data_IF_816505826287
#
_entry.id   IF_816505826287
#
_cell.length_a   1.000
_cell.length_b   1.000
_cell.length_c   1.000
_cell.angle_alpha   90.00
_cell.angle_beta   90.00
_cell.angle_gamma   90.00
#
_symmetry.space_group_name_H-M   'P 1'
#
loop_
_entity.id
_entity.type
_entity.pdbx_description
1 polymer ?
#
# COMPACT_ATOMS: atom_id res chain seq x y z
N UNK A 1 8.95 12.71 7.72
CA UNK A 1 8.42 12.22 6.33
C UNK A 1 9.37 10.97 6.12
N UNK A 2 7.74 9.90 5.93
CA UNK A 2 7.91 8.42 5.77
C UNK A 2 8.50 8.33 4.40
N UNK A 3 9.68 7.74 4.42
CA UNK A 3 10.20 6.95 2.99
C UNK A 3 9.22 5.60 2.42
N UNK A 4 8.73 4.85 1.76
CA UNK A 4 8.15 4.47 1.71
C UNK A 4 8.06 3.94 0.45
N UNK A 5 6.92 2.34 0.13
CA UNK A 5 6.48 1.96 -1.56
C UNK A 5 5.08 1.78 -1.13
N UNK A 6 4.62 2.77 -2.53
CA UNK A 6 3.26 2.68 -3.20
C UNK A 6 3.21 1.76 -4.43
N UNK A 7 2.34 1.29 -3.82
CA UNK A 7 1.86 0.17 -4.52
C UNK A 7 0.05 0.02 -5.41
N UNK A 8 0.15 0.07 -6.53
CA UNK A 8 -0.66 0.59 -7.41
C UNK A 8 -1.24 -0.86 -8.23
N UNK A 9 -2.73 -1.26 -7.83
CA UNK A 9 -2.97 -2.36 -8.27
C UNK A 9 -3.91 -2.05 -8.98
N UNK A 10 -3.43 -2.60 -10.38
CA UNK A 10 -4.37 -2.03 -11.79
C UNK A 10 -5.49 -3.73 -11.60
N UNK A 11 -6.85 -3.54 -11.60
CA UNK A 11 -7.20 -4.67 -11.57
C UNK A 11 -7.93 -4.78 -13.05
N UNK A 12 -9.48 -4.03 -13.71
CA UNK A 12 -10.20 -4.34 -14.85
C UNK A 12 -10.39 -2.35 -14.94
N UNK A 13 -10.80 -2.58 -16.07
CA UNK A 13 -11.38 -1.46 -16.89
C UNK A 13 -13.05 -1.67 -17.47
N UNK A 14 -13.88 -0.73 -17.44
CA UNK A 14 -15.01 -0.78 -17.95
C UNK A 14 -15.82 0.24 -18.85
N UNK A 15 -16.48 -0.20 -19.74
CA UNK A 15 -16.90 0.91 -20.56
C UNK A 15 -15.77 2.07 -21.42
N UNK A 16 -14.68 1.62 -21.61
CA UNK A 16 -13.65 2.41 -22.22
C UNK A 16 -14.11 3.13 -23.65
N UNK A 17 -14.14 4.31 -24.51
CA UNK A 17 -14.51 5.11 -25.42
C UNK A 17 -13.39 4.54 -26.34
N UNK A 18 -13.23 3.00 -26.66
CA UNK A 18 -12.77 2.75 -28.24
C UNK A 18 -13.99 2.50 -29.00
N UNK A 19 -13.59 3.02 -30.28
CA UNK A 19 -14.49 3.19 -31.85
C UNK A 19 -14.37 1.22 -31.98
N UNK A 20 -15.27 0.60 -31.19
CA UNK A 20 -15.37 -1.03 -31.46
C UNK A 20 -15.80 -1.48 -32.32
N UNK A 21 -15.71 -0.62 -33.78
CA UNK A 21 -16.89 -1.37 -34.78
C UNK A 21 -15.76 -1.95 -35.27
N UNK A 22 -14.17 -1.62 -35.46
CA UNK A 22 -13.50 -2.42 -36.70
C UNK A 22 -12.23 -3.48 -36.16
N UNK A 23 -12.10 -3.49 -35.17
CA UNK A 23 -10.94 -4.64 -35.01
C UNK A 23 -9.45 -4.54 -34.04
N UNK A 24 -9.90 -5.29 -33.27
CA UNK A 24 -8.67 -5.75 -31.77
C UNK A 24 -8.16 -4.78 -31.34
N UNK A 25 -8.79 -3.80 -30.55
CA UNK A 25 -8.86 -2.87 -29.42
C UNK A 25 -7.60 -3.45 -28.32
N UNK A 26 -6.41 -3.48 -27.79
CA UNK A 26 -5.32 -3.84 -27.42
C UNK A 26 -5.27 -3.03 -26.56
N UNK A 27 -5.83 -2.39 -25.77
CA UNK A 27 -5.71 -1.37 -24.55
C UNK A 27 -4.52 -1.98 -23.35
N UNK A 28 -3.66 -0.56 -23.03
CA UNK A 28 -3.12 -0.56 -21.90
C UNK A 28 -3.61 1.31 -21.03
N UNK A 29 -2.33 0.68 -19.95
CA UNK A 29 -2.51 1.48 -19.14
C UNK A 29 -0.92 1.91 -19.29
N UNK A 30 -0.78 3.07 -18.84
CA UNK A 30 0.53 3.80 -18.92
C UNK A 30 0.08 4.57 -17.17
N UNK A 31 1.06 4.08 -16.16
CA UNK A 31 0.61 4.48 -14.66
C UNK A 31 1.79 5.61 -14.71
N UNK A 32 1.91 6.65 -14.46
CA UNK A 32 2.64 8.02 -13.97
C UNK A 32 2.76 8.24 -12.67
N UNK A 33 3.81 8.24 -11.61
CA UNK A 33 3.69 8.67 -10.67
C UNK A 33 5.21 9.34 -10.75
N UNK A 34 4.89 10.72 -10.11
CA UNK A 34 6.12 11.78 -10.65
C UNK A 34 6.94 11.79 -11.52
N UNK A 35 8.08 11.37 -11.24
CA UNK A 35 9.11 10.99 -12.38
C UNK A 35 9.26 9.66 -12.70
N UNK A 36 8.32 8.43 -12.39
CA UNK A 36 8.36 7.11 -12.48
C UNK A 36 7.14 6.77 -13.41
N UNK A 37 7.54 6.54 -14.33
CA UNK A 37 6.45 6.21 -15.21
C UNK A 37 6.23 4.26 -15.66
N UNK A 38 5.18 3.47 -15.47
CA UNK A 38 4.92 2.33 -15.68
C UNK A 38 4.23 1.64 -16.43
N UNK A 39 4.38 0.96 -17.32
CA UNK A 39 3.27 0.39 -18.60
C UNK A 39 2.84 -0.78 -18.34
N UNK A 40 1.53 -0.53 -17.93
CA UNK A 40 0.54 -2.13 -18.05
C UNK A 40 1.03 -2.92 -19.10
N UNK A 41 0.65 -4.50 -18.96
CA UNK A 41 0.46 -5.17 -20.06
C UNK A 41 -0.49 -4.71 -20.64
N UNK A 42 -0.86 -5.24 -22.16
CA UNK A 42 -1.45 -4.92 -23.27
C UNK A 42 -2.65 -5.76 -23.16
N UNK A 43 -3.87 -5.11 -23.38
CA UNK A 43 -4.87 -6.57 -22.81
C UNK A 43 -5.05 -7.34 -24.39
N UNK A 44 -4.79 -8.10 -24.88
CA UNK A 44 -4.97 -8.45 -26.36
C UNK A 44 -6.71 -9.25 -26.06
N UNK A 45 -7.34 -8.80 -27.12
CA UNK A 45 -8.79 -9.61 -27.30
C UNK A 45 -9.49 -9.46 -26.35
N UNK A 46 -9.07 -8.64 -25.18
CA UNK A 46 -10.53 -8.36 -24.52
C UNK A 46 -11.66 -6.65 -24.33
N UNK A 47 -11.11 -6.00 -25.67
CA UNK A 47 -11.82 -4.99 -25.86
C UNK A 47 -12.66 -3.87 -25.38
N UNK A 48 -13.48 -3.52 -25.08
CA UNK A 48 -14.01 -2.52 -23.66
C UNK A 48 -13.72 -3.13 -22.68
N UNK A 49 -13.71 -4.00 -22.18
CA UNK A 49 -13.41 -4.41 -20.97
C UNK A 49 -12.36 -5.22 -20.74
N UNK A 50 -11.03 -4.71 -20.69
CA UNK A 50 -9.91 -4.88 -20.27
C UNK A 50 -9.11 -5.47 -18.69
N UNK A 51 -8.61 -6.61 -18.33
CA UNK A 51 -8.76 -6.88 -16.67
C UNK A 51 -7.20 -7.54 -17.16
N UNK A 52 -6.30 -6.77 -16.61
CA UNK A 52 -4.69 -6.18 -16.02
C UNK A 52 -4.30 -7.97 -14.82
N UNK A 53 -4.87 -7.51 -13.97
CA UNK A 53 -4.87 -7.72 -13.10
C UNK A 53 -3.11 -7.45 -12.25
N UNK A 54 -2.66 -6.54 -12.16
CA UNK A 54 -1.50 -6.23 -11.95
C UNK A 54 -0.93 -5.15 -11.47
N UNK A 55 -0.03 -5.46 -10.40
CA UNK A 55 0.59 -4.59 -9.21
C UNK A 55 1.81 -3.64 -9.27
N UNK A 56 1.68 -2.33 -9.81
CA UNK A 56 3.29 -1.90 -9.53
C UNK A 56 3.26 -1.48 -8.94
N UNK A 57 4.87 -1.59 -8.35
CA UNK A 57 4.98 -0.78 -7.48
C UNK A 57 6.42 0.37 -7.13
N UNK A 58 6.05 1.55 -6.52
CA UNK A 58 6.97 3.12 -6.54
C UNK A 58 7.54 3.04 -5.18
N UNK A 59 8.59 3.41 -5.77
CA UNK A 59 9.47 4.34 -4.46
C UNK A 59 8.99 5.14 -4.08
N UNK A 60 8.66 6.00 -2.80
CA UNK A 60 8.44 7.33 -2.29
C UNK A 60 9.87 7.93 -1.69
N UNK A 61 10.74 8.49 -1.83
CA UNK A 61 12.09 9.27 -1.58
C UNK A 61 11.14 10.72 -1.41
N UNK A 62 11.02 10.91 0.44
CA UNK A 62 10.53 11.87 1.11
C UNK A 62 11.41 13.13 0.41
N UNK A 63 12.06 13.21 -0.29
CA UNK A 63 13.11 14.58 -0.38
C UNK A 63 11.72 15.34 -0.73
N UNK A 64 10.62 15.44 -1.34
CA UNK A 64 9.75 16.20 -1.99
C UNK A 64 8.99 16.35 -0.78
N UNK A 65 8.54 17.13 0.17
CA UNK A 65 7.48 16.94 1.08
C UNK A 65 6.51 18.18 0.78
N UNK A 66 6.86 18.42 -0.10
CA UNK A 66 5.37 19.88 -0.27
C UNK A 66 4.92 19.84 -1.55
N UNK A 67 5.36 18.38 -2.60
CA UNK A 67 4.87 17.99 -3.69
C UNK A 67 3.50 17.50 -4.09
N UNK A 68 2.31 17.58 -4.14
CA UNK A 68 1.27 17.07 -4.32
C UNK A 68 1.33 15.56 -4.65
N UNK A 69 0.96 14.41 -4.34
CA UNK A 69 1.12 12.90 -5.00
C UNK A 69 0.02 12.73 -5.75
N UNK A 70 -0.11 13.58 -7.12
CA UNK A 70 -0.65 12.45 -7.92
C UNK A 70 -0.28 11.24 -8.71
N UNK A 71 -1.36 10.31 -8.93
CA UNK A 71 -1.44 8.95 -9.74
C UNK A 71 -2.13 9.42 -10.52
N UNK A 72 -1.34 9.47 -11.70
CA UNK A 72 -1.90 9.60 -13.22
C UNK A 72 -2.22 8.42 -14.14
N UNK A 73 -3.27 7.57 -14.33
CA UNK A 73 -3.53 6.72 -15.10
C UNK A 73 -3.74 7.20 -16.79
N UNK A 74 -3.10 6.60 -17.74
CA UNK A 74 -3.28 7.37 -19.10
C UNK A 74 -3.84 5.47 -19.84
N UNK A 75 -4.71 5.44 -20.62
CA UNK A 75 -5.67 4.35 -21.41
C UNK A 75 -5.14 4.62 -22.73
N UNK A 76 -4.39 3.88 -23.33
CA UNK A 76 -4.07 4.05 -24.78
C UNK A 76 -4.21 2.65 -25.44
N UNK A 77 -4.40 2.54 -26.58
CA UNK A 77 -4.42 1.63 -27.50
C UNK A 77 -3.46 1.05 -28.44
N UNK A 78 -2.95 0.32 -28.10
CA UNK A 78 -1.77 0.06 -28.88
C UNK A 78 -2.01 -0.72 -29.90
N UNK A 79 -1.30 0.12 -30.87
CA UNK A 79 -2.00 -0.04 -32.56
C UNK A 79 -0.40 -0.44 -33.14
N UNK A 80 -0.54 -1.71 -33.85
CA UNK A 80 0.73 -2.41 -34.28
C UNK A 80 0.99 -1.23 -36.22
N UNK A 81 -0.07 -0.84 -36.33
CA UNK A 81 -0.19 -0.37 -37.92
C UNK A 81 -0.27 1.48 -37.66
N UNK A 82 -0.95 2.10 -36.97
CA UNK A 82 -1.72 3.45 -36.76
C UNK A 82 -0.89 3.78 -35.47
N UNK A 83 -0.83 5.19 -35.43
CA UNK A 83 -0.53 5.95 -33.92
C UNK A 83 -1.42 5.48 -32.48
N UNK A 84 -0.89 5.31 -31.65
CA UNK A 84 -1.90 4.81 -30.79
C UNK A 84 -2.68 5.93 -30.37
N UNK A 85 -4.09 5.24 -30.11
CA UNK A 85 -5.22 6.34 -29.90
C UNK A 85 -4.98 6.08 -28.17
N UNK A 86 -5.51 7.47 -28.13
CA UNK A 86 -5.78 7.75 -26.48
C UNK A 86 -6.89 7.49 -26.31
N UNK A 87 -7.68 6.96 -24.94
CA UNK A 87 -8.71 6.29 -24.69
C UNK A 87 -9.04 6.95 -23.47
N UNK A 88 -8.26 7.58 -22.61
CA UNK A 88 -8.33 8.52 -21.78
C UNK A 88 -7.58 8.28 -20.14
N UNK A 89 -7.73 9.56 -19.49
CA UNK A 89 -6.93 9.59 -18.23
C UNK A 89 -7.58 9.42 -16.81
N UNK A 90 -7.33 9.15 -15.88
CA UNK A 90 -7.74 9.24 -14.75
C UNK A 90 -6.34 9.57 -13.43
N UNK A 91 -7.15 10.83 -12.60
CA UNK A 91 -5.80 11.19 -11.88
C UNK A 91 -6.43 10.80 -10.61
N UNK A 92 -5.72 10.46 -9.68
CA UNK A 92 -6.12 10.19 -8.26
C UNK A 92 -4.76 10.61 -7.08
N UNK A 93 -5.27 11.62 -6.17
CA UNK A 93 -4.84 12.18 -5.53
C UNK A 93 -4.52 11.04 -4.24
N UNK A 94 -2.98 10.81 -4.22
CA UNK A 94 -2.57 9.56 -3.13
C UNK A 94 -2.25 10.45 -1.89
N UNK A 95 -1.84 11.39 -2.00
CA UNK A 95 -1.26 12.50 -0.48
C UNK A 95 -1.87 12.04 0.88
N UNK A 96 -3.07 11.77 0.50
CA UNK A 96 -3.57 11.47 1.80
C UNK A 96 -3.32 10.39 2.28
N UNK A 97 -3.75 9.25 1.54
CA UNK A 97 -2.93 8.05 1.25
C UNK A 97 -1.61 7.53 2.18
N UNK A 98 -0.54 8.52 1.55
CA UNK A 98 0.66 8.64 1.87
C UNK A 98 1.00 9.37 3.54
N UNK A 99 -0.07 10.60 3.53
CA UNK A 99 0.11 10.69 4.81
C UNK A 99 -0.33 10.11 5.93
N UNK A 100 -1.56 9.23 6.02
CA UNK A 100 -2.08 8.32 6.68
C UNK A 100 -1.31 7.21 6.81
N UNK A 101 -0.55 6.81 5.65
CA UNK A 101 0.01 5.56 6.03
C UNK A 101 1.91 5.74 6.54
N UNK A 102 2.22 6.91 6.29
CA UNK A 102 3.40 7.51 6.60
C UNK A 102 3.00 7.65 8.63
N UNK A 103 1.79 8.14 8.68
CA UNK A 103 1.43 8.42 10.52
C UNK A 103 0.95 6.66 11.06
N UNK A 104 0.53 5.67 10.31
CA UNK A 104 -0.11 4.50 10.87
C UNK A 104 0.77 3.71 10.46
N UNK A 105 1.45 4.04 9.76
CA UNK A 105 2.31 2.37 8.90
C UNK A 105 2.17 2.28 8.01
N UNK A 106 1.25 1.65 7.82
CA UNK A 106 0.37 0.94 6.87
C UNK A 106 -1.24 1.19 6.18
N UNK A 107 -1.05 1.85 4.80
CA UNK A 107 -2.76 2.52 4.41
C UNK A 107 -3.07 1.78 3.39
N UNK A 108 -3.81 1.03 3.44
CA UNK A 108 -4.81 0.20 2.11
C UNK A 108 -5.90 1.22 1.61
N UNK A 109 -5.86 1.22 0.78
CA UNK A 109 -7.33 2.39 -0.10
C UNK A 109 -7.35 0.79 -0.85
N UNK A 110 -9.21 0.73 -0.77
CA UNK A 110 -9.71 -0.31 -1.43
C UNK A 110 -10.16 -0.19 -3.15
N UNK A 111 -9.68 -1.14 -3.84
CA UNK A 111 -9.87 -0.97 -5.11
C UNK A 111 -11.41 -0.24 -5.76
N UNK A 112 -11.04 1.04 -6.15
CA UNK A 112 -11.91 2.13 -6.10
C UNK A 112 -12.29 2.15 -7.54
N UNK A 113 -13.56 2.83 -8.13
CA UNK A 113 -13.63 2.97 -9.20
C UNK A 113 -13.50 4.47 -9.65
N UNK A 114 -12.36 4.45 -10.77
CA UNK A 114 -11.93 5.93 -11.25
C UNK A 114 -12.48 5.93 -12.49
N UNK A 115 -12.93 6.93 -12.22
CA UNK A 115 -13.34 7.88 -13.85
C UNK A 115 -12.46 8.21 -14.65
N UNK A 116 -12.63 7.68 -15.85
CA UNK A 116 -11.52 7.94 -17.00
C UNK A 116 -11.95 8.99 -17.97
N UNK A 117 -11.56 9.92 -18.09
CA UNK A 117 -11.54 11.33 -18.39
C UNK A 117 -11.17 11.60 -20.18
N UNK A 118 -11.63 11.78 -21.37
CA UNK A 118 -11.32 11.85 -23.10
C UNK A 118 -10.27 13.18 -22.46
N UNK A 119 -9.24 13.86 -23.77
CA UNK A 119 -8.97 14.76 -23.65
C UNK A 119 -10.44 15.91 -24.06
N UNK A 120 -11.04 15.59 -24.31
CA UNK A 120 -12.22 16.62 -24.32
C UNK A 120 -13.19 16.45 -23.16
N UNK A 121 -12.99 16.22 -22.13
CA UNK A 121 -13.49 16.46 -20.89
C UNK A 121 -14.66 15.51 -20.61
N UNK A 122 -14.74 14.45 -21.46
CA UNK A 122 -16.23 13.72 -21.38
C UNK A 122 -15.95 12.55 -20.82
N UNK A 123 -16.34 12.01 -20.21
CA UNK A 123 -16.66 10.89 -19.16
C UNK A 123 -16.80 9.91 -19.73
N UNK A 124 -16.06 8.41 -19.87
CA UNK A 124 -16.23 7.49 -20.89
C UNK A 124 -15.60 6.42 -19.57
N UNK A 125 -16.46 5.87 -19.05
CA UNK A 125 -15.91 4.10 -18.75
C UNK A 125 -15.56 4.27 -17.06
N UNK A 126 -15.03 3.18 -16.52
CA UNK A 126 -14.68 3.20 -15.14
C UNK A 126 -13.58 2.52 -15.10
N UNK A 127 -12.15 2.86 -14.49
CA UNK A 127 -11.19 2.25 -14.04
C UNK A 127 -11.12 1.35 -12.38
N UNK A 128 -10.92 0.50 -12.56
CA UNK A 128 -10.49 -0.24 -10.74
C UNK A 128 -9.23 -0.43 -10.67
N UNK A 129 -9.18 0.44 -9.68
CA UNK A 129 -7.61 0.93 -8.89
C UNK A 129 -7.84 0.53 -7.80
N UNK A 130 -6.87 -0.19 -6.89
CA UNK A 130 -6.17 -0.44 -5.54
C UNK A 130 -5.25 0.68 -5.31
N UNK A 131 -4.52 1.11 -4.28
CA UNK A 131 -3.55 2.03 -3.81
C UNK A 131 -3.34 1.25 -2.22
N UNK A 132 -2.11 1.14 -2.11
CA UNK A 132 -1.51 0.71 -0.77
C UNK A 132 -0.16 1.24 -0.40
N UNK A 133 -0.30 2.11 0.26
CA UNK A 133 1.22 2.84 1.05
C UNK A 133 1.53 2.26 1.89
N UNK A 134 2.72 1.43 1.75
CA UNK A 134 3.51 1.12 3.28
C UNK A 134 4.53 2.37 3.40
N UNK A 135 4.46 2.41 4.60
CA UNK A 135 5.77 3.06 5.00
C UNK A 135 6.91 2.15 5.55
N UNK A 136 8.50 2.91 4.62
CA UNK A 136 9.89 2.57 4.99
C UNK A 136 10.00 2.89 6.46
N UNK A 137 9.52 1.65 7.80
CA UNK A 137 9.68 2.10 9.20
C UNK A 137 11.26 2.89 8.83
N UNK A 138 11.53 4.03 9.65
CA UNK A 138 12.97 4.78 9.76
C UNK A 138 12.83 3.66 11.23
N UNK A 139 13.58 3.08 11.56
CA UNK A 139 14.05 2.77 13.24
C UNK A 139 14.74 3.71 14.07
N UNK A 140 13.57 4.76 14.09
CA UNK A 140 13.63 5.97 15.01
C UNK A 140 12.64 5.67 16.22
N UNK A 141 13.61 4.74 17.32
CA UNK A 141 13.86 4.37 18.60
C UNK A 141 12.38 5.71 19.33
N UNK A 142 11.49 5.82 19.49
CA UNK A 142 10.50 5.61 20.28
C UNK A 142 9.31 5.21 20.68
N UNK A 143 9.10 4.22 21.50
CA UNK A 143 8.12 3.52 22.17
C UNK A 143 6.54 3.27 21.15
N UNK A 144 6.73 2.02 20.25
CA UNK A 144 5.48 1.65 20.04
C UNK A 144 4.37 1.23 21.69
N UNK A 145 3.70 2.50 21.51
CA UNK A 145 2.15 2.17 22.97
C UNK A 145 1.70 1.51 21.74
N UNK A 146 1.84 -0.21 21.74
CA UNK A 146 0.69 -1.19 21.15
C UNK A 146 -0.55 -0.77 22.30
N UNK A 147 -1.98 -0.08 21.48
CA UNK A 147 -2.74 -0.20 22.52
C UNK A 147 -3.46 -1.55 22.01
N UNK A 148 -3.32 -2.51 22.77
CA UNK A 148 -3.96 -3.80 22.61
C UNK A 148 -5.72 -3.41 23.16
N UNK A 149 -6.49 -3.66 22.38
CA UNK A 149 -7.85 -3.69 22.18
C UNK A 149 -7.98 -4.67 23.52
N UNK A 150 -8.15 -4.74 24.58
CA UNK A 150 -8.35 -5.68 25.22
C UNK A 150 -9.62 -5.31 25.60
N UNK A 151 -10.07 -6.53 24.96
CA UNK A 151 -11.52 -7.01 25.17
C UNK A 151 -11.65 -7.54 26.57
N UNK A 152 -12.25 -7.29 27.70
CA UNK A 152 -12.92 -8.00 28.68
C UNK A 152 -12.56 -9.43 28.82
N UNK A 153 -12.29 -10.28 29.39
CA UNK A 153 -12.04 -11.64 29.60
C UNK A 153 -11.26 -12.62 30.05
N UNK A 154 -11.36 -12.77 31.52
CA UNK A 154 -10.69 -13.32 32.27
C UNK A 154 -9.20 -13.62 32.48
N UNK A 155 -9.08 -13.30 33.51
CA UNK A 155 -7.47 -13.36 33.64
C UNK A 155 -7.07 -14.76 33.87
N UNK A 156 -5.35 -14.52 33.78
CA UNK A 156 -4.39 -14.93 34.33
C UNK A 156 -2.82 -14.70 34.22
N UNK A 157 -2.39 -14.13 35.87
CA UNK A 157 -0.77 -13.85 36.11
C UNK A 157 0.11 -14.19 34.62
N UNK A 158 0.69 -13.87 33.98
CA UNK A 158 2.01 -14.03 33.49
C UNK A 158 3.08 -12.95 34.01
N UNK A 159 3.92 -13.11 34.55
CA UNK A 159 5.07 -12.08 34.98
C UNK A 159 6.48 -11.82 34.29
N UNK A 160 6.21 -10.38 34.20
CA UNK A 160 7.50 -9.65 33.47
C UNK A 160 8.67 -10.27 33.49
N UNK A 161 9.32 -10.82 32.85
CA UNK A 161 10.99 -11.08 33.80
C UNK A 161 11.71 -10.24 32.27
N UNK A 162 12.06 -9.26 33.35
CA UNK A 162 12.77 -8.24 32.34
C UNK A 162 14.23 -8.68 32.12
N UNK A 163 14.78 -8.90 30.64
CA UNK A 163 16.13 -9.22 30.71
C UNK A 163 17.10 -7.97 30.39
N UNK A 164 18.20 -8.04 31.16
CA UNK A 164 19.21 -7.07 30.61
C UNK A 164 19.37 -5.52 32.05
N UNK A 165 19.78 -5.99 33.21
CA UNK A 165 20.83 -5.53 33.78
C UNK A 165 21.80 -5.81 34.82
N UNK A 166 22.89 -6.26 34.06
CA UNK A 166 23.81 -6.65 35.55
C UNK A 166 24.46 -5.33 35.66
N UNK A 167 24.06 -4.70 37.12
CA UNK A 167 24.86 -4.13 38.04
C UNK A 167 25.69 -5.00 39.45
N UNK A 168 26.66 -5.60 39.05
CA UNK A 168 27.44 -6.17 40.17
C UNK A 168 27.64 -4.94 40.88
N UNK A 169 26.95 -4.38 42.15
CA UNK A 169 27.65 -3.82 43.38
C UNK A 169 27.26 -4.85 44.32
N UNK A 170 28.77 -5.04 44.93
CA UNK A 170 28.64 -6.16 45.83
C UNK A 170 28.18 -5.65 47.22
N UNK A 171 27.83 -6.62 48.19
CA UNK A 171 27.43 -6.56 49.45
C UNK A 171 26.69 -7.90 49.74
N UNK A 172 26.96 -8.55 50.84
CA UNK A 172 26.79 -9.84 51.82
C UNK A 172 25.07 -9.11 52.37
N UNK A 173 24.69 -10.57 52.09
CA UNK A 173 23.40 -11.07 52.93
C UNK A 173 23.13 -12.28 52.95
N UNK A 174 23.98 -12.48 54.57
CA UNK A 174 23.68 -14.41 55.24
C UNK A 174 22.14 -13.92 55.23
N UNK A 175 21.74 -15.29 55.83
CA UNK A 175 20.56 -16.37 56.34
C UNK A 175 19.60 -16.21 55.60
N UNK A 176 19.05 -18.02 55.63
CA UNK A 176 17.70 -18.13 55.43
C UNK A 176 17.22 -19.43 54.99
N UNK A 177 18.23 -20.46 56.13
CA UNK A 177 17.66 -21.65 56.06
C UNK A 177 16.36 -22.13 56.88
N UNK A 178 14.93 -22.53 55.78
CA UNK A 178 14.22 -23.62 56.74
C UNK A 178 13.90 -24.37 55.82
N UNK A 179 14.02 -25.64 55.35
CA UNK A 179 13.82 -26.80 56.03
C UNK A 179 12.12 -27.29 55.01
N UNK A 180 12.12 -27.93 54.09
CA UNK A 180 11.09 -29.44 53.82
C UNK A 180 11.46 -30.62 54.47
N UNK A 181 10.64 -31.47 54.56
CA UNK A 181 10.23 -32.78 54.73
C UNK A 181 10.17 -33.27 55.83
N UNK A 182 8.42 -32.89 56.28
CA UNK A 182 7.66 -34.26 57.01
C UNK A 182 7.29 -35.27 55.87
N UNK A 183 7.63 -36.31 55.41
CA UNK A 183 7.53 -37.20 54.58
C UNK A 183 7.18 -38.54 54.69
N UNK A 184 6.70 -39.39 55.46
CA UNK A 184 6.14 -40.66 55.83
C UNK A 184 7.19 -41.68 55.58
N UNK A 185 7.13 -42.56 56.71
CA UNK A 185 7.04 -44.12 56.51
C UNK A 185 9.08 -44.53 56.94
#
# INVERSE_FOLDING_TARGET
MGKGVLEVQLVDAKGLCGNDFLGKLDPYVVVQYRSQERKSSVARDQGRNPCWNEVFKFQINSAAANVQHKLVLRIMDHDHFSSDDFLGEATIDVTDVISLGAERGTYHLNAAKHSVVLADKTYHGEIKVGITFTAAQVCTGSGVRTMEEKSEGGGTAASITRSGELWAVGGLCLFGRLAWLFGLN
#
